data_IF_473039042614
#
_entry.id   IF_473039042614
#
_cell.length_a   1.000
_cell.length_b   1.000
_cell.length_c   1.000
_cell.angle_alpha   90.00
_cell.angle_beta   90.00
_cell.angle_gamma   90.00
#
_symmetry.space_group_name_H-M   'P 1'
#
loop_
_entity.id
_entity.type
_entity.pdbx_description
1 polymer ?
#
# COMPACT_ATOMS: atom_id res chain seq x y z
N UNK A 1 1.00 8.68 -28.49
CA UNK A 1 2.39 9.37 -27.64
C UNK A 1 2.02 8.40 -26.38
N UNK A 2 2.42 7.11 -26.91
CA UNK A 2 2.25 5.78 -26.17
C UNK A 2 3.62 5.44 -25.70
N UNK A 3 4.60 6.43 -25.33
CA UNK A 3 6.11 5.78 -25.66
C UNK A 3 6.90 5.82 -23.92
N UNK A 4 6.22 7.15 -23.24
CA UNK A 4 6.46 6.50 -21.87
C UNK A 4 5.94 5.60 -21.04
N UNK A 5 4.80 5.33 -20.91
CA UNK A 5 4.69 3.52 -20.44
C UNK A 5 5.11 2.47 -20.62
N UNK A 6 5.57 2.55 -22.01
CA UNK A 6 6.25 1.32 -22.86
C UNK A 6 7.47 1.49 -22.71
N UNK A 7 8.37 2.43 -21.79
CA UNK A 7 10.12 1.84 -21.29
C UNK A 7 9.98 0.58 -20.65
N UNK A 8 9.90 -0.31 -21.58
CA UNK A 8 10.68 -1.51 -21.67
C UNK A 8 10.94 -2.25 -20.77
N UNK A 9 10.10 -2.94 -20.41
CA UNK A 9 10.75 -4.56 -19.47
C UNK A 9 11.64 -5.18 -20.12
N UNK A 10 12.71 -5.95 -19.60
CA UNK A 10 13.77 -6.19 -19.80
C UNK A 10 13.25 -7.72 -20.60
N UNK A 11 13.27 -7.37 -21.94
CA UNK A 11 12.49 -8.54 -22.91
C UNK A 11 13.74 -9.63 -22.54
N UNK A 12 14.79 -9.21 -22.86
CA UNK A 12 15.89 -10.61 -23.22
C UNK A 12 16.36 -10.71 -21.89
N UNK A 13 16.25 -10.06 -20.95
CA UNK A 13 16.32 -10.70 -19.21
C UNK A 13 15.06 -11.84 -18.90
N UNK A 14 14.24 -11.62 -19.36
CA UNK A 14 12.64 -12.32 -19.20
C UNK A 14 12.66 -13.48 -20.13
N UNK A 15 13.61 -13.44 -21.32
CA UNK A 15 13.48 -14.58 -21.96
C UNK A 15 14.67 -15.30 -21.46
N UNK A 16 15.74 -14.60 -21.05
CA UNK A 16 17.18 -16.01 -20.38
C UNK A 16 16.61 -16.67 -19.18
N UNK A 17 15.35 -16.60 -18.40
CA UNK A 17 14.46 -17.05 -17.64
C UNK A 17 13.26 -17.67 -17.58
N UNK A 18 13.05 -17.79 -19.36
CA UNK A 18 12.06 -18.71 -19.78
C UNK A 18 10.35 -18.24 -19.36
N UNK A 19 10.33 -16.60 -19.20
CA UNK A 19 8.93 -15.38 -19.27
C UNK A 19 9.13 -14.72 -20.45
N UNK A 20 9.67 -14.59 -21.27
CA UNK A 20 9.34 -14.33 -22.63
C UNK A 20 9.46 -15.56 -23.52
N UNK A 21 8.96 -16.10 -24.39
CA UNK A 21 8.98 -17.34 -25.68
C UNK A 21 7.97 -16.83 -26.93
N UNK A 22 8.33 -17.01 -27.86
CA UNK A 22 7.83 -16.88 -29.31
C UNK A 22 7.11 -15.39 -29.02
N UNK A 23 7.46 -14.83 -29.09
CA UNK A 23 7.12 -13.06 -28.57
C UNK A 23 6.24 -12.38 -28.04
N UNK A 24 5.84 -13.83 -27.05
CA UNK A 24 4.71 -13.22 -25.95
C UNK A 24 5.15 -13.66 -24.42
N UNK A 25 4.96 -12.70 -23.38
CA UNK A 25 5.51 -13.02 -22.00
C UNK A 25 4.41 -14.17 -21.58
N UNK A 26 4.92 -14.76 -20.48
CA UNK A 26 3.75 -16.29 -20.00
C UNK A 26 3.46 -15.60 -18.72
N UNK A 27 3.78 -14.89 -18.21
CA UNK A 27 3.38 -14.30 -17.12
C UNK A 27 1.70 -13.42 -17.06
N UNK A 28 0.87 -14.00 -15.84
CA UNK A 28 -0.56 -13.28 -16.25
C UNK A 28 -0.02 -11.65 -16.11
N UNK A 29 -1.54 -10.87 -16.21
CA UNK A 29 -1.38 -9.91 -16.75
C UNK A 29 -1.41 -8.60 -15.42
N UNK A 30 -1.61 -8.83 -14.48
CA UNK A 30 -1.05 -8.27 -12.79
C UNK A 30 0.25 -8.04 -12.83
N UNK A 31 0.74 -9.17 -13.08
CA UNK A 31 2.47 -8.99 -12.81
C UNK A 31 3.26 -8.24 -13.74
N UNK A 32 2.83 -8.92 -15.07
CA UNK A 32 2.75 -7.49 -16.05
C UNK A 32 3.23 -6.27 -15.88
N UNK A 33 1.90 -5.98 -15.13
CA UNK A 33 1.37 -4.47 -14.71
C UNK A 33 2.37 -4.01 -13.55
N UNK A 34 2.53 -5.16 -12.89
CA UNK A 34 3.49 -4.87 -11.57
C UNK A 34 5.10 -4.30 -11.97
N UNK A 35 5.43 -4.77 -13.36
CA UNK A 35 7.19 -4.51 -13.41
C UNK A 35 6.78 -3.41 -14.00
N UNK A 36 5.52 -2.97 -15.12
CA UNK A 36 5.75 -1.86 -15.85
C UNK A 36 5.70 -0.73 -14.97
N UNK A 37 5.11 -0.73 -13.66
CA UNK A 37 5.30 0.57 -12.53
C UNK A 37 6.59 0.14 -11.75
N UNK A 38 7.55 -0.61 -11.94
CA UNK A 38 8.34 -0.43 -11.09
C UNK A 38 8.14 -1.44 -9.73
N UNK A 39 6.82 -1.70 -9.74
CA UNK A 39 6.80 -2.60 -8.47
C UNK A 39 6.97 -4.47 -8.16
N UNK A 40 7.27 -5.03 -7.41
CA UNK A 40 7.21 -6.61 -7.53
C UNK A 40 6.35 -7.34 -8.17
N UNK A 41 6.68 -8.59 -8.38
CA UNK A 41 5.54 -9.00 -8.67
C UNK A 41 5.01 -10.01 -7.77
N UNK A 42 3.89 -10.52 -7.60
CA UNK A 42 3.51 -11.76 -7.07
C UNK A 42 4.82 -12.96 -7.55
N UNK A 43 4.51 -14.02 -6.14
CA UNK A 43 5.82 -15.26 -7.11
C UNK A 43 5.68 -15.72 -8.45
N UNK A 44 6.73 -15.91 -8.95
CA UNK A 44 6.20 -16.56 -10.33
C UNK A 44 7.57 -17.89 -10.70
N UNK A 45 7.42 -18.59 -11.58
CA UNK A 45 7.99 -19.62 -11.72
C UNK A 45 8.82 -19.09 -13.18
N UNK A 46 10.09 -19.47 -12.46
CA UNK A 46 11.46 -19.39 -13.51
C UNK A 46 11.59 -20.48 -14.38
N UNK A 47 11.74 -20.61 -15.49
CA UNK A 47 12.56 -21.66 -16.10
C UNK A 47 13.69 -21.87 -16.48
N UNK A 48 14.97 -22.75 -16.68
CA UNK A 48 16.65 -22.95 -17.18
C UNK A 48 17.59 -21.76 -16.69
N UNK A 49 17.04 -21.41 -15.25
CA UNK A 49 17.75 -20.03 -14.95
C UNK A 49 19.35 -20.29 -15.10
N UNK A 50 20.26 -19.67 -15.57
CA UNK A 50 21.65 -19.66 -15.80
C UNK A 50 22.49 -18.70 -14.87
N UNK A 51 23.19 -19.31 -14.18
CA UNK A 51 24.08 -19.15 -13.07
C UNK A 51 24.95 -18.37 -13.43
N UNK A 52 26.39 -17.36 -13.74
CA UNK A 52 27.43 -17.20 -13.98
C UNK A 52 28.32 -17.80 -14.06
N UNK A 53 28.36 -19.05 -13.06
CA UNK A 53 29.20 -20.20 -12.83
C UNK A 53 28.89 -21.44 -13.71
N UNK A 54 28.12 -21.35 -14.73
CA UNK A 54 27.85 -22.65 -15.49
C UNK A 54 26.86 -23.34 -14.66
N UNK A 55 26.23 -22.89 -13.49
CA UNK A 55 25.12 -23.98 -13.25
C UNK A 55 23.80 -23.38 -13.75
N UNK A 56 22.81 -24.83 -13.65
CA UNK A 56 21.38 -24.56 -14.54
C UNK A 56 20.91 -24.90 -13.44
N UNK A 57 19.66 -24.02 -13.12
CA UNK A 57 18.67 -24.41 -12.44
C UNK A 57 17.47 -24.58 -13.27
N UNK A 58 16.92 -25.85 -13.12
CA UNK A 58 15.72 -26.12 -14.24
C UNK A 58 14.47 -25.46 -13.99
N UNK A 59 13.96 -25.01 -12.78
CA UNK A 59 12.86 -24.09 -12.50
C UNK A 59 13.15 -23.37 -10.54
N UNK A 60 12.69 -21.92 -10.50
CA UNK A 60 12.91 -21.47 -9.05
C UNK A 60 12.03 -20.34 -9.20
N UNK A 61 11.15 -20.98 -8.26
CA UNK A 61 10.17 -19.65 -7.62
C UNK A 61 11.28 -18.14 -7.33
N UNK A 62 10.45 -17.05 -7.42
CA UNK A 62 10.92 -15.89 -6.93
C UNK A 62 10.07 -14.47 -7.63
N UNK A 63 10.10 -13.67 -6.98
CA UNK A 63 9.52 -12.66 -7.24
C UNK A 63 10.35 -11.44 -8.19
N UNK A 64 9.95 -10.88 -8.87
CA UNK A 64 10.78 -9.86 -10.15
C UNK A 64 10.03 -9.06 -9.78
N UNK A 65 11.30 -7.46 -10.12
CA UNK A 65 11.25 -6.29 -10.39
C UNK A 65 12.29 -5.81 -11.61
N UNK A 66 11.85 -4.35 -12.00
CA UNK A 66 12.80 -3.86 -12.78
C UNK A 66 13.17 -2.77 -11.93
N UNK A 67 14.47 -2.92 -12.08
CA UNK A 67 16.04 -1.89 -11.64
C UNK A 67 16.58 -1.21 -12.60
N UNK A 68 16.19 0.26 -12.93
CA UNK A 68 17.35 0.80 -13.80
C UNK A 68 18.92 1.07 -12.87
N UNK A 69 19.52 0.41 -13.88
CA UNK A 69 21.03 0.53 -13.73
C UNK A 69 21.76 0.81 -14.67
N UNK A 70 22.26 2.13 -14.63
CA UNK A 70 22.99 2.78 -15.66
C UNK A 70 22.18 3.01 -16.89
N UNK A 71 20.85 3.50 -16.82
CA UNK A 71 19.93 3.61 -17.63
C UNK A 71 19.60 3.02 -18.62
N UNK A 72 20.27 1.46 -18.41
CA UNK A 72 19.27 0.11 -18.60
C UNK A 72 18.40 -0.24 -17.54
N UNK A 73 16.96 -0.84 -18.26
CA UNK A 73 16.62 -1.64 -17.14
C UNK A 73 16.65 -2.91 -17.26
N UNK A 74 17.03 -3.67 -15.69
CA UNK A 74 17.46 -4.85 -15.74
C UNK A 74 16.17 -5.38 -14.66
N UNK A 75 16.20 -7.04 -15.16
CA UNK A 75 15.65 -7.55 -14.35
C UNK A 75 15.79 -7.88 -13.36
N UNK A 76 15.77 -7.47 -11.51
CA UNK A 76 15.91 -8.28 -10.89
C UNK A 76 14.91 -8.86 -9.94
N UNK A 77 15.92 -10.28 -9.15
CA UNK A 77 14.99 -11.67 -9.63
C UNK A 77 15.52 -11.98 -7.74
N UNK A 78 14.51 -11.96 -7.27
CA UNK A 78 14.49 -12.13 -5.49
C UNK A 78 14.06 -13.38 -5.08
N UNK A 79 15.05 -14.63 -5.18
CA UNK A 79 14.26 -16.08 -5.11
C UNK A 79 13.48 -15.82 -3.78
N UNK A 80 13.03 -17.17 -3.57
CA UNK A 80 12.67 -18.10 -2.38
C UNK A 80 13.57 -18.33 -1.55
N UNK A 81 14.36 -17.62 0.07
CA UNK A 81 14.87 -18.35 0.73
C UNK A 81 14.33 -18.91 1.94
N UNK A 82 15.27 -20.30 2.17
CA UNK A 82 14.74 -20.95 3.23
C UNK A 82 14.61 -20.55 4.57
N UNK A 83 16.09 -19.22 4.86
CA UNK A 83 15.71 -18.94 6.24
C UNK A 83 16.06 -17.37 6.26
N UNK A 84 15.15 -16.54 7.14
CA UNK A 84 15.66 -15.42 7.17
C UNK A 84 16.77 -14.61 7.09
N UNK A 85 17.23 -13.70 6.45
CA UNK A 85 18.82 -13.11 6.52
C UNK A 85 19.14 -11.87 6.94
N UNK A 86 19.66 -11.41 7.81
CA UNK A 86 19.81 -10.36 8.49
C UNK A 86 20.07 -9.24 7.78
N UNK A 87 19.48 -8.08 8.15
CA UNK A 87 19.31 -7.00 7.43
C UNK A 87 20.74 -6.17 8.30
N UNK A 88 21.90 -5.76 7.86
CA UNK A 88 22.49 -5.15 8.33
C UNK A 88 22.34 -4.02 9.50
N UNK A 89 21.36 -3.09 9.07
CA UNK A 89 21.07 -1.64 9.69
C UNK A 89 19.73 -2.14 10.74
N UNK A 90 18.86 -3.49 10.85
CA UNK A 90 18.34 -3.39 12.01
C UNK A 90 18.74 -4.05 13.27
N UNK A 91 18.47 -3.49 14.64
CA UNK A 91 18.63 -4.34 15.38
C UNK A 91 17.82 -5.89 15.30
N UNK A 92 17.93 -7.07 16.52
CA UNK A 92 17.41 -8.11 16.42
C UNK A 92 16.09 -8.29 16.81
N UNK A 93 15.67 -6.62 17.67
CA UNK A 93 14.02 -6.40 17.76
C UNK A 93 13.38 -5.89 16.59
N UNK A 94 14.01 -4.56 16.30
CA UNK A 94 13.70 -3.91 14.95
C UNK A 94 13.64 -5.30 13.66
N UNK A 95 14.20 -6.37 13.80
CA UNK A 95 13.98 -7.42 12.94
C UNK A 95 12.93 -8.74 13.07
N UNK A 96 12.51 -8.70 14.25
CA UNK A 96 11.85 -9.56 14.85
C UNK A 96 10.41 -8.69 14.79
N UNK A 97 10.35 -7.26 14.89
CA UNK A 97 9.05 -6.54 14.35
C UNK A 97 8.66 -6.14 13.02
N UNK A 98 9.72 -6.62 12.16
CA UNK A 98 9.03 -6.75 10.71
C UNK A 98 8.89 -8.18 10.17
N UNK A 99 9.70 -9.08 10.71
CA UNK A 99 9.21 -10.51 10.52
C UNK A 99 8.04 -10.82 10.85
N UNK A 100 8.02 -10.78 11.93
CA UNK A 100 6.56 -10.89 12.91
C UNK A 100 5.65 -10.32 12.42
N UNK A 101 5.11 -9.23 11.01
CA UNK A 101 4.63 -8.25 10.71
C UNK A 101 4.08 -7.11 12.36
N UNK A 102 4.39 -7.03 13.33
CA UNK A 102 4.06 -5.94 14.22
C UNK A 102 3.87 -4.40 13.42
N UNK A 103 5.26 -4.67 12.93
CA UNK A 103 5.33 -3.30 11.70
C UNK A 103 5.35 -3.70 10.46
N UNK A 104 5.20 -2.04 9.90
CA UNK A 104 5.03 -2.77 8.06
C UNK A 104 6.57 -2.32 7.61
N UNK A 105 7.48 -1.63 7.97
CA UNK A 105 8.49 -1.04 7.89
C UNK A 105 9.14 -0.13 9.06
N UNK A 106 10.18 0.04 8.89
CA UNK A 106 11.36 0.66 9.72
C UNK A 106 12.12 1.95 8.96
N UNK A 107 12.22 2.94 9.31
CA UNK A 107 13.03 3.87 8.93
C UNK A 107 14.63 4.16 9.25
N UNK A 108 15.71 3.75 8.83
CA UNK A 108 17.13 3.71 9.56
C UNK A 108 17.69 5.20 8.64
N UNK A 109 18.24 6.00 9.58
CA UNK A 109 19.00 7.25 9.19
C UNK A 109 20.30 6.83 8.53
N UNK A 110 20.90 6.85 7.35
CA UNK A 110 22.04 6.14 6.07
C UNK A 110 22.95 7.79 6.09
N UNK A 111 23.77 7.15 5.75
CA UNK A 111 24.48 8.24 5.03
C UNK A 111 24.89 7.60 3.85
N UNK A 112 24.75 8.65 2.30
CA UNK A 112 24.73 8.13 1.34
C UNK A 112 25.99 8.42 0.27
N UNK A 113 26.15 7.67 -0.46
CA UNK A 113 27.42 7.59 -1.44
C UNK A 113 28.80 9.29 -1.40
N UNK A 114 27.32 10.01 -1.27
CA UNK A 114 28.61 11.87 -1.00
C UNK A 114 28.32 11.77 0.19
N UNK A 115 28.34 11.15 1.27
CA UNK A 115 28.51 11.60 2.41
C UNK A 115 27.14 12.38 3.08
N UNK A 116 26.07 12.66 2.53
CA UNK A 116 25.05 13.11 3.37
C UNK A 116 24.36 12.26 3.65
N UNK A 117 23.63 13.28 4.78
CA UNK A 117 22.71 12.38 5.46
C UNK A 117 21.01 11.76 5.01
N UNK A 118 20.73 10.43 4.50
CA UNK A 118 19.43 10.17 4.41
C UNK A 118 19.33 8.94 4.68
N UNK A 119 17.91 8.92 4.66
CA UNK A 119 17.21 7.79 5.04
C UNK A 119 16.73 6.47 4.09
N UNK A 120 16.49 5.32 4.46
CA UNK A 120 16.45 4.12 4.19
C UNK A 120 14.99 3.32 4.61
N UNK A 121 14.15 2.81 4.31
CA UNK A 121 13.00 2.29 4.40
C UNK A 121 13.00 1.00 4.15
N UNK A 122 13.25 0.31 5.34
CA UNK A 122 13.39 -1.28 5.01
C UNK A 122 11.82 -1.97 5.05
N UNK A 123 11.32 -2.95 4.55
CA UNK A 123 10.56 -3.58 4.84
C UNK A 123 10.51 -5.64 4.97
N UNK A 124 9.78 -6.58 5.18
CA UNK A 124 10.26 -7.63 4.89
C UNK A 124 9.44 -8.28 4.08
N UNK A 125 9.59 -8.79 2.89
CA UNK A 125 9.07 -9.53 1.96
C UNK A 125 8.89 -11.25 2.49
N UNK A 126 7.58 -11.30 3.15
CA UNK A 126 7.68 -13.04 3.64
C UNK A 126 7.21 -13.77 2.88
N UNK A 127 7.15 -13.25 0.69
CA UNK A 127 6.90 -15.03 -0.17
C UNK A 127 8.41 -14.57 -0.67
N UNK A 128 9.68 -14.28 -0.31
CA UNK A 128 10.74 -14.65 -0.92
C UNK A 128 11.75 -14.83 1.21
N UNK A 129 11.26 -14.48 2.06
CA UNK A 129 11.44 -14.31 3.04
C UNK A 129 13.09 -13.17 3.30
N UNK A 130 12.65 -12.32 2.49
CA UNK A 130 14.19 -11.03 2.66
C UNK A 130 13.54 -10.07 2.99
N UNK A 131 14.77 -8.83 3.54
CA UNK A 131 14.36 -7.22 3.60
C UNK A 131 14.50 -6.76 2.38
N UNK A 132 13.66 -5.90 1.73
CA UNK A 132 13.53 -4.91 1.17
C UNK A 132 14.03 -3.42 1.57
N UNK A 133 14.43 -2.89 0.71
CA UNK A 133 15.14 -1.42 1.20
C UNK A 133 15.21 -0.35 -0.07
N UNK A 134 14.69 0.76 0.18
CA UNK A 134 14.64 2.02 -0.54
C UNK A 134 15.01 3.67 0.15
N UNK A 135 15.27 4.14 -1.00
CA UNK A 135 15.66 5.28 -0.24
C UNK A 135 14.00 6.29 -1.02
N UNK A 136 13.39 7.11 0.18
CA UNK A 136 12.28 7.82 0.15
C UNK A 136 12.67 9.06 -0.85
N UNK A 137 13.36 9.06 -1.02
CA UNK A 137 13.38 10.65 -2.22
C UNK A 137 13.23 10.48 -3.43
N UNK A 138 13.87 8.96 -3.92
CA UNK A 138 13.69 8.42 -5.06
C UNK A 138 12.34 8.03 -5.57
N UNK A 139 11.54 7.69 -4.82
CA UNK A 139 10.46 7.00 -5.19
C UNK A 139 9.15 8.43 -5.74
N UNK A 140 8.51 8.05 -6.49
CA UNK A 140 7.75 9.02 -7.26
C UNK A 140 6.20 8.72 -6.58
N UNK A 141 5.30 9.27 -6.04
CA UNK A 141 4.39 9.35 -5.46
C UNK A 141 3.48 9.93 -6.32
N UNK A 142 2.00 9.76 -6.51
CA UNK A 142 1.18 10.41 -6.85
C UNK A 142 0.91 11.88 -6.53
N UNK A 143 0.45 12.78 -6.88
CA UNK A 143 0.26 14.68 -6.84
C UNK A 143 -1.30 14.13 -6.45
N UNK A 144 -1.85 13.47 -6.52
CA UNK A 144 -3.28 13.38 -5.91
C UNK A 144 -3.89 11.69 -5.60
N UNK A 145 -4.58 11.74 -4.65
CA UNK A 145 -5.51 10.10 -4.88
C UNK A 145 -7.27 10.01 -4.34
N UNK A 146 -7.85 10.02 -5.09
CA UNK A 146 -9.06 10.29 -5.27
C UNK A 146 -9.84 11.70 -5.30
N UNK A 147 -8.81 12.00 -5.97
CA UNK A 147 -9.39 13.82 -6.51
C UNK A 147 -8.51 14.49 -4.49
N UNK A 148 -8.33 14.00 -4.33
CA UNK A 148 -7.63 14.88 -3.47
C UNK A 148 -5.95 14.88 -3.44
N UNK A 149 -5.39 16.62 -3.41
CA UNK A 149 -3.76 16.52 -4.02
C UNK A 149 -3.64 16.38 -2.66
N UNK A 150 -2.37 15.64 -2.51
CA UNK A 150 -1.23 15.58 -1.42
C UNK A 150 -0.99 16.89 -0.80
N UNK A 151 -1.14 16.75 0.33
CA UNK A 151 -0.35 18.13 0.88
C UNK A 151 1.25 17.38 0.86
N UNK A 152 2.34 18.56 0.93
CA UNK A 152 4.03 18.11 1.14
C UNK A 152 4.26 17.48 2.11
N UNK A 153 3.67 17.34 3.63
CA UNK A 153 3.67 16.34 4.56
C UNK A 153 3.02 14.90 4.43
N UNK A 154 1.89 14.64 3.66
CA UNK A 154 1.05 13.70 3.19
C UNK A 154 2.16 12.78 2.29
N UNK A 155 2.64 13.65 1.28
CA UNK A 155 3.39 13.38 0.80
C UNK A 155 4.87 12.86 0.96
N UNK A 156 5.54 13.36 2.13
CA UNK A 156 6.23 13.20 2.75
C UNK A 156 6.48 11.38 3.62
N UNK A 157 5.37 11.41 4.42
CA UNK A 157 4.85 10.25 5.20
C UNK A 157 4.50 8.87 4.23
N UNK A 158 3.92 9.63 3.32
CA UNK A 158 3.53 8.59 1.92
C UNK A 158 4.94 7.72 1.73
N UNK A 159 6.04 8.34 1.16
CA UNK A 159 7.30 7.94 0.54
C UNK A 159 7.93 7.35 1.83
N UNK A 160 7.62 7.38 2.98
CA UNK A 160 8.58 7.32 4.14
C UNK A 160 7.68 6.08 4.50
N UNK A 161 6.77 5.06 3.87
CA UNK A 161 5.90 4.04 4.44
C UNK A 161 4.92 4.58 5.22
N UNK A 162 5.13 5.83 5.99
CA UNK A 162 3.46 5.68 6.94
C UNK A 162 2.24 5.74 6.38
N UNK A 163 0.99 5.79 7.08
CA UNK A 163 -0.09 5.85 6.25
C UNK A 163 -0.77 6.87 6.67
N UNK A 164 -1.08 7.59 5.53
CA UNK A 164 -1.98 8.73 5.11
C UNK A 164 -3.40 8.38 5.30
N UNK A 165 -4.26 9.39 5.85
CA UNK A 165 -5.71 9.52 5.86
C UNK A 165 -6.37 10.80 4.95
N UNK A 166 -6.82 10.27 4.26
CA UNK A 166 -7.50 10.79 3.00
C UNK A 166 -8.87 11.79 3.64
N UNK A 167 -9.10 12.81 3.43
CA UNK A 167 -10.39 13.41 3.73
C UNK A 167 -11.91 12.73 3.62
N UNK A 168 -11.92 11.84 2.87
CA UNK A 168 -12.91 10.79 2.87
C UNK A 168 -13.18 9.24 3.69
N UNK A 169 -11.41 9.50 5.07
CA UNK A 169 -11.29 8.69 5.46
C UNK A 169 -10.79 7.12 4.93
N UNK A 170 -9.96 7.61 3.61
CA UNK A 170 -9.59 6.43 3.02
C UNK A 170 -8.09 6.65 3.61
N UNK A 171 -7.44 5.26 4.25
CA UNK A 171 -6.30 5.13 4.42
C UNK A 171 -5.31 4.45 3.37
N UNK A 172 -4.06 5.03 3.14
CA UNK A 172 -2.96 4.62 2.00
C UNK A 172 -1.67 4.13 2.45
N UNK A 173 -1.06 3.31 1.99
CA UNK A 173 0.49 2.87 2.82
C UNK A 173 1.13 2.64 1.54
N UNK A 174 2.22 3.50 1.04
CA UNK A 174 3.00 2.52 0.32
C UNK A 174 4.11 1.50 0.46
N UNK A 175 3.83 0.69 -0.37
CA UNK A 175 4.65 -0.75 0.09
C UNK A 175 5.74 -1.51 -1.14
N UNK A 176 6.79 -1.17 -0.96
CA UNK A 176 7.71 -1.99 -2.11
C UNK A 176 7.67 -3.30 -2.31
N UNK A 177 6.74 -3.93 -1.05
CA UNK A 177 6.71 -5.65 -0.77
C UNK A 177 5.64 -5.97 -2.06
N UNK A 178 4.62 -4.88 -2.16
CA UNK A 178 3.36 -5.31 -2.22
C UNK A 178 3.00 -5.05 -3.94
N UNK A 179 1.92 -5.89 -4.84
CA UNK A 179 2.22 -5.63 -6.40
C UNK A 179 1.73 -4.40 -7.18
N UNK A 180 0.79 -3.83 -5.93
CA UNK A 180 0.12 -2.14 -6.40
C UNK A 180 1.00 -1.57 -5.92
N UNK A 181 2.50 -1.69 -5.22
CA UNK A 181 3.03 -0.47 -4.58
C UNK A 181 2.23 -0.06 -3.08
N UNK A 182 0.79 -0.34 -3.14
CA UNK A 182 0.17 0.54 -2.10
C UNK A 182 -0.86 -0.67 -1.21
N UNK A 183 -0.72 -0.47 0.02
CA UNK A 183 -1.44 -0.77 0.72
C UNK A 183 -3.14 -0.31 0.82
N UNK A 184 -4.20 0.07 1.09
CA UNK A 184 -5.35 0.67 1.68
C UNK A 184 -6.38 -0.02 2.78
N UNK A 185 -7.39 0.62 3.11
CA UNK A 185 -8.52 0.24 3.73
C UNK A 185 -9.73 0.57 2.61
N UNK A 186 -9.39 0.34 1.35
CA UNK A 186 -10.49 0.46 0.30
C UNK A 186 -9.69 -0.27 -0.98
N UNK A 187 -10.77 -0.80 -1.70
CA UNK A 187 -10.23 -1.79 -2.86
C UNK A 187 -9.63 -1.15 -3.74
N UNK A 188 -9.94 0.27 -4.10
CA UNK A 188 -9.70 0.73 -5.07
C UNK A 188 -9.29 1.95 -4.84
N UNK A 189 -8.58 2.53 -6.13
CA UNK A 189 -7.88 4.04 -5.69
C UNK A 189 -8.11 4.31 -7.12
N UNK A 190 -8.12 5.74 -6.86
CA UNK A 190 -7.86 6.55 -8.66
C UNK A 190 -6.00 7.62 -8.06
N UNK A 191 -5.33 7.13 -8.89
CA UNK A 191 -3.79 7.63 -8.49
C UNK A 191 -3.77 9.13 -9.74
N UNK A 192 -3.30 10.22 -9.49
CA UNK A 192 -3.35 11.44 -10.31
C UNK A 192 -1.68 11.74 -10.37
N UNK A 193 -0.95 11.17 -11.48
CA UNK A 193 0.09 11.69 -11.63
C UNK A 193 0.69 12.48 -12.89
N UNK A 194 1.91 13.43 -12.36
CA UNK A 194 2.37 14.08 -13.06
C UNK A 194 3.31 13.84 -13.94
N UNK A 195 2.90 13.59 -15.14
CA UNK A 195 4.20 13.07 -16.51
C UNK A 195 3.67 14.08 -17.44
N UNK A 196 5.48 14.19 -18.18
CA UNK A 196 5.35 15.07 -19.14
C UNK A 196 5.06 16.43 -19.46
N UNK A 197 4.32 17.24 -18.35
CA UNK A 197 4.38 18.44 -18.09
C UNK A 197 2.42 18.33 -18.14
N UNK A 198 1.66 17.47 -17.92
CA UNK A 198 0.42 16.87 -18.12
C UNK A 198 0.19 16.10 -17.05
N UNK A 199 -1.28 16.10 -16.34
CA UNK A 199 -2.19 15.20 -15.56
C UNK A 199 -2.08 13.95 -16.38
N UNK A 200 -1.85 12.79 -15.69
CA UNK A 200 -1.95 11.78 -16.06
C UNK A 200 -2.65 10.74 -14.97
N UNK A 201 -3.46 9.85 -15.19
CA UNK A 201 -4.58 8.75 -13.86
C UNK A 201 -3.81 7.15 -14.43
N UNK A 202 -3.80 6.94 -12.64
CA UNK A 202 -4.01 5.51 -12.59
C UNK A 202 -5.04 4.61 -11.88
N UNK A 203 -5.36 4.19 -12.59
CA UNK A 203 -6.77 3.72 -11.75
C UNK A 203 -6.28 2.00 -11.40
N UNK A 204 -6.18 1.75 -9.69
CA UNK A 204 -6.37 0.68 -8.79
C UNK A 204 -6.45 -0.25 -8.55
N UNK A 205 -6.78 -1.15 -8.99
CA UNK A 205 -8.33 -2.05 -8.18
C UNK A 205 -6.98 -3.36 -7.67
N UNK A 206 -7.93 -4.18 -6.68
CA UNK A 206 -7.28 -5.25 -5.69
C UNK A 206 -5.92 -4.73 -4.86
N UNK A 207 -6.25 -3.61 -4.03
CA UNK A 207 -5.62 -3.04 -3.35
C UNK A 207 -4.99 -4.11 -2.09
N UNK A 208 -4.31 -4.95 -1.82
CA UNK A 208 -3.72 -5.57 -0.29
C UNK A 208 -4.04 -4.19 0.78
N UNK A 209 -4.54 -4.68 1.62
CA UNK A 209 -5.16 -4.35 2.88
C UNK A 209 -3.80 -3.87 3.71
N UNK A 210 -4.12 -2.46 4.85
CA UNK A 210 -3.29 -2.46 5.47
C UNK A 210 -3.11 -3.64 6.77
N UNK A 211 -1.89 -3.52 7.43
CA UNK A 211 -2.13 -4.54 8.49
C UNK A 211 -2.59 -4.00 9.62
N UNK A 212 -2.59 -4.97 10.22
CA UNK A 212 -3.80 -5.01 11.34
C UNK A 212 -5.15 -4.94 11.31
N UNK A 213 -5.32 -4.38 9.93
CA UNK A 213 -6.81 -4.52 9.85
C UNK A 213 -7.56 -5.71 9.43
N UNK A 214 -8.48 -6.50 9.56
CA UNK A 214 -9.29 -7.25 10.23
C UNK A 214 -11.00 -7.67 9.62
N UNK A 215 -11.51 -6.27 9.75
CA UNK A 215 -12.80 -6.36 9.34
C UNK A 215 -13.16 -6.50 7.94
N UNK A 216 -14.94 -6.85 7.76
CA UNK A 216 -15.01 -7.11 6.84
C UNK A 216 -15.97 -5.60 6.23
N UNK A 217 -15.90 -4.28 6.69
CA UNK A 217 -17.05 -3.90 7.24
C UNK A 217 -16.50 -2.44 6.23
N UNK A 218 -15.44 -2.32 6.11
CA UNK A 218 -14.18 -1.15 4.81
C UNK A 218 -15.09 -1.27 3.49
N UNK A 219 -15.96 -0.60 3.07
CA UNK A 219 -16.79 -0.43 1.89
C UNK A 219 -15.84 -0.55 0.86
N UNK A 220 -15.82 -0.80 -0.49
CA UNK A 220 -14.85 -1.46 -1.30
C UNK A 220 -14.21 -0.17 -2.61
N UNK A 221 -15.14 0.95 -2.19
CA UNK A 221 -15.02 2.54 -2.71
C UNK A 221 -15.61 3.03 -1.68
N UNK A 222 -15.02 4.74 -1.87
CA UNK A 222 -14.92 5.71 -1.49
C UNK A 222 -16.02 6.83 -2.07
N UNK A 223 -16.50 8.14 -1.50
CA UNK A 223 -16.71 8.84 -2.21
C UNK A 223 -15.86 9.67 -3.02
N UNK A 224 -14.55 9.86 -2.72
CA UNK A 224 -13.23 10.78 -3.31
C UNK A 224 -13.23 9.78 -4.50
N UNK A 225 -13.22 8.08 -4.47
CA UNK A 225 -12.97 7.29 -5.47
C UNK A 225 -14.29 7.53 -6.68
N UNK A 226 -15.55 8.03 -6.16
CA UNK A 226 -16.69 7.87 -7.77
C UNK A 226 -16.03 9.58 -8.10
N UNK A 227 -15.69 10.47 -7.42
CA UNK A 227 -15.85 11.74 -7.62
C UNK A 227 -14.16 11.72 -8.68
N UNK A 228 -13.16 11.22 -8.36
CA UNK A 228 -12.17 11.51 -8.92
C UNK A 228 -12.37 10.21 -10.39
N UNK A 229 -13.31 9.32 -10.58
CA UNK A 229 -13.66 8.42 -12.08
C UNK A 229 -14.30 9.66 -12.99
N UNK A 230 -15.24 10.61 -11.87
CA UNK A 230 -16.14 11.10 -13.19
C UNK A 230 -14.67 12.46 -13.23
N UNK A 231 -14.31 12.86 -12.62
CA UNK A 231 -13.36 13.55 -13.23
C UNK A 231 -12.41 12.93 -14.13
N UNK A 232 -11.93 12.09 -14.38
CA UNK A 232 -11.32 11.02 -15.57
C UNK A 232 -11.87 11.10 -16.46
N UNK A 233 -13.55 10.52 -16.72
CA UNK A 233 -13.99 10.09 -17.28
C UNK A 233 -14.20 11.44 -18.10
N UNK A 234 -14.71 12.88 -17.43
CA UNK A 234 -14.78 13.92 -18.15
C UNK A 234 -13.44 14.55 -19.18
N UNK A 235 -12.26 14.08 -18.39
CA UNK A 235 -11.05 14.65 -19.20
C UNK A 235 -10.74 13.65 -20.64
N UNK A 236 -11.12 11.97 -20.38
CA UNK A 236 -10.99 11.40 -21.40
C UNK A 236 -11.77 11.65 -22.43
N UNK A 237 -13.42 12.37 -22.51
CA UNK A 237 -14.63 13.05 -23.31
C UNK A 237 -14.27 14.28 -23.89
N UNK A 238 -12.88 14.92 -22.95
CA UNK A 238 -12.37 16.51 -23.63
C UNK A 238 -11.51 15.85 -24.59
N UNK A 239 -10.45 14.86 -24.30
CA UNK A 239 -9.34 14.27 -24.94
C UNK A 239 -9.92 13.66 -26.65
N UNK A 240 -11.27 12.89 -26.40
CA UNK A 240 -11.77 11.88 -27.45
C UNK A 240 -12.01 13.25 -28.38
N UNK A 241 -13.02 14.13 -27.87
CA UNK A 241 -13.21 15.36 -28.64
C UNK A 241 -11.99 16.19 -29.17
N UNK A 242 -11.43 16.10 -29.12
CA UNK A 242 -9.59 16.65 -29.50
C UNK A 242 -9.20 15.66 -30.35
N UNK A 243 -9.18 14.26 -29.72
CA UNK A 243 -8.63 13.39 -30.83
C UNK A 243 -9.58 12.25 -31.43
N UNK A 244 -10.65 12.39 -31.90
CA UNK A 244 -11.50 11.62 -32.20
C UNK A 244 -11.23 10.09 -32.79
N UNK A 245 -10.54 9.85 -33.27
CA UNK A 245 -9.41 8.48 -33.83
C UNK A 245 -9.09 7.81 -33.42
N UNK A 246 -8.31 7.98 -31.82
CA UNK A 246 -7.50 7.52 -31.15
C UNK A 246 -8.34 6.74 -29.89
N UNK A 247 -8.06 5.35 -30.69
CA UNK A 247 -8.58 4.30 -30.37
C UNK A 247 -8.50 4.02 -28.84
N UNK A 248 -7.23 4.38 -28.32
CA UNK A 248 -6.92 4.28 -27.45
C UNK A 248 -7.75 4.73 -26.19
N UNK A 249 -7.55 5.94 -26.43
CA UNK A 249 -8.72 7.27 -25.68
C UNK A 249 -9.90 6.31 -25.15
N UNK A 250 -10.34 6.07 -26.21
CA UNK A 250 -12.23 5.09 -26.24
C UNK A 250 -11.95 4.15 -25.87
N UNK A 251 -10.69 3.12 -25.11
CA UNK A 251 -10.85 1.97 -24.98
C UNK A 251 -10.42 2.53 -23.40
N UNK A 252 -9.84 3.85 -23.13
CA UNK A 252 -9.95 3.85 -21.50
C UNK A 252 -10.91 4.29 -20.97
N UNK A 253 -11.97 5.16 -21.70
CA UNK A 253 -13.38 5.89 -21.46
C UNK A 253 -14.12 4.80 -20.93
N UNK A 254 -13.85 3.93 -21.96
CA UNK A 254 -14.93 2.83 -21.53
C UNK A 254 -14.71 1.91 -20.05
N UNK A 255 -13.32 1.58 -20.03
CA UNK A 255 -12.66 1.35 -18.70
C UNK A 255 -13.45 2.16 -17.87
N UNK A 256 -13.20 2.78 -17.53
CA UNK A 256 -13.85 4.10 -16.21
C UNK A 256 -15.30 4.06 -16.40
N UNK A 257 -15.90 3.66 -17.31
CA UNK A 257 -17.37 4.34 -17.67
C UNK A 257 -17.86 2.54 -16.70
N UNK A 258 -17.04 1.89 -16.86
CA UNK A 258 -17.27 0.43 -16.65
C UNK A 258 -17.29 0.53 -14.99
N UNK A 259 -16.24 0.64 -14.57
CA UNK A 259 -15.70 0.89 -13.03
C UNK A 259 -16.23 1.69 -12.44
N UNK A 260 -16.77 3.16 -12.90
CA UNK A 260 -18.20 3.76 -12.56
C UNK A 260 -19.54 3.65 -12.32
N UNK A 261 -19.55 2.20 -13.41
CA UNK A 261 -20.74 1.50 -12.85
C UNK A 261 -21.15 0.41 -12.47
N UNK A 262 -20.02 0.13 -11.86
CA UNK A 262 -19.67 -1.30 -10.86
C UNK A 262 -19.53 -0.53 -9.41
N UNK A 263 -19.36 0.46 -9.36
CA UNK A 263 -18.85 1.04 -8.39
C UNK A 263 -19.97 2.31 -7.58
N UNK A 264 -20.46 2.58 -8.21
CA UNK A 264 -22.04 3.33 -8.50
C UNK A 264 -23.51 2.39 -8.10
N UNK A 265 -23.31 0.76 -8.30
CA UNK A 265 -24.18 -0.02 -8.27
C UNK A 265 -24.56 -0.21 -6.68
N UNK A 266 -23.81 0.06 -5.95
CA UNK A 266 -23.50 0.52 -4.36
C UNK A 266 -24.73 1.71 -3.85
N UNK A 267 -25.84 0.63 -2.94
CA UNK A 267 -26.60 2.18 -2.66
C UNK A 267 -26.39 3.32 -2.00
N UNK A 268 -27.05 4.47 -2.08
CA UNK A 268 -26.73 5.81 -1.71
C UNK A 268 -26.68 5.97 -0.44
N UNK A 269 -27.39 5.49 0.22
CA UNK A 269 -27.24 5.36 1.45
C UNK A 269 -26.11 4.36 2.36
N UNK A 270 -25.06 3.36 1.61
CA UNK A 270 -23.84 3.08 1.47
C UNK A 270 -23.10 4.06 1.68
N UNK A 271 -23.65 5.32 0.77
CA UNK A 271 -22.30 6.34 0.29
C UNK A 271 -22.10 7.20 0.93
N UNK A 272 -23.56 7.84 1.88
CA UNK A 272 -23.81 8.84 2.16
C UNK A 272 -22.93 8.84 3.76
N UNK A 273 -23.17 7.34 4.38
CA UNK A 273 -22.87 6.97 5.66
C UNK A 273 -20.90 7.20 5.74
N UNK A 274 -20.16 7.42 4.12
CA UNK A 274 -19.20 7.33 4.28
C UNK A 274 -18.44 8.64 4.56
N UNK A 275 -18.81 9.37 4.54
CA UNK A 275 -18.63 11.06 4.93
C UNK A 275 -18.07 11.33 6.25
N UNK A 276 -18.48 10.95 7.47
CA UNK A 276 -18.17 11.26 8.88
C UNK A 276 -18.05 9.99 9.45
N UNK A 277 -16.29 10.20 9.76
CA UNK A 277 -16.28 9.35 10.86
C UNK A 277 -15.02 10.26 11.07
N UNK A 278 -15.16 11.73 12.07
CA UNK A 278 -14.08 12.16 12.54
C UNK A 278 -12.87 11.43 13.66
N UNK A 279 -12.00 11.59 12.89
CA UNK A 279 -10.65 10.91 13.42
C UNK A 279 -10.52 11.12 15.59
N UNK A 280 -11.27 11.91 15.62
CA UNK A 280 -11.52 12.28 16.97
C UNK A 280 -12.52 11.55 17.64
N UNK A 281 -13.09 10.42 17.20
CA UNK A 281 -14.22 9.89 17.83
C UNK A 281 -14.10 8.87 18.30
N UNK A 282 -12.56 7.83 18.61
CA UNK A 282 -12.11 7.17 19.00
C UNK A 282 -12.17 7.56 20.55
N UNK A 283 -13.41 7.84 21.58
CA UNK A 283 -13.41 7.86 22.66
C UNK A 283 -13.95 6.41 23.36
N UNK A 284 -12.85 5.95 23.84
CA UNK A 284 -12.53 5.07 25.11
C UNK A 284 -13.97 4.35 25.21
N UNK A 285 -14.04 3.02 24.62
CA UNK A 285 -14.42 1.46 24.58
C UNK A 285 -13.58 0.46 25.21
N UNK A 286 -12.42 1.16 26.08
CA UNK A 286 -11.94 -0.12 26.96
C UNK A 286 -13.05 -0.48 28.05
N UNK A 287 -13.69 -1.63 27.91
CA UNK A 287 -14.75 -1.99 28.79
C UNK A 287 -14.54 -3.59 28.97
N UNK A 288 -13.73 -4.24 29.33
CA UNK A 288 -13.58 -5.67 29.26
C UNK A 288 -13.31 -5.77 30.99
N UNK A 289 -14.54 -5.89 31.91
CA UNK A 289 -14.81 -6.80 33.00
C UNK A 289 -13.75 -7.00 33.78
N UNK A 290 -12.84 -6.38 35.20
CA UNK A 290 -12.49 -6.36 35.95
C UNK A 290 -14.00 -7.09 37.00
N UNK A 291 -14.11 -8.77 37.16
CA UNK A 291 -15.20 -9.33 37.79
C UNK A 291 -15.22 -8.92 39.37
N UNK A 292 -14.93 -8.14 40.47
CA UNK A 292 -15.19 -7.64 41.65
C UNK A 292 -16.06 -6.19 42.06
N UNK A 293 -17.02 -6.55 42.28
CA UNK A 293 -17.82 -5.72 42.77
C UNK A 293 -18.77 -6.61 43.52
N UNK A 294 -18.19 -6.71 45.15
CA UNK A 294 -19.24 -7.37 46.23
C UNK A 294 -20.18 -6.45 46.64
N UNK A 295 -21.22 -6.81 46.55
CA UNK A 295 -22.73 -5.88 47.06
C UNK A 295 -22.77 -5.03 48.15
N UNK A 296 -23.31 -4.24 47.94
CA UNK A 296 -24.04 -3.22 48.87
C UNK A 296 -25.36 -2.99 48.54
N UNK A 297 -26.26 -3.63 48.95
CA UNK A 297 -27.94 -3.20 49.58
C UNK A 297 -27.48 -1.98 50.32
N UNK A 298 -29.02 -1.05 50.46
CA UNK A 298 -29.09 -0.19 51.47
C UNK A 298 -30.40 -0.69 52.01
N UNK A 299 -30.46 -0.21 53.27
CA UNK A 299 -32.02 0.07 53.94
C UNK A 299 -31.73 -1.05 55.12
N UNK A 300 -32.07 -0.14 56.19
CA UNK A 300 -32.97 -0.50 57.54
C UNK A 300 -32.35 -0.90 59.06
N UNK A 301 -32.27 -0.01 59.69
CA UNK A 301 -33.30 0.02 61.24
C UNK A 301 -32.09 -0.72 62.22
N UNK A 302 -32.21 0.18 63.30
CA UNK A 302 -32.27 -0.16 64.52
C UNK A 302 -31.07 -0.62 65.72
N UNK A 303 -31.04 0.40 66.67
CA UNK A 303 -30.66 -0.06 67.66
C UNK A 303 -29.56 0.10 68.68
N UNK A 304 -29.45 0.72 69.29
CA UNK A 304 -28.75 1.04 70.98
C UNK A 304 -27.48 1.13 70.54
N UNK A 305 -26.20 1.47 72.08
CA UNK A 305 -26.77 2.65 73.25
C UNK A 305 -25.53 3.20 73.21
N UNK A 306 -25.48 4.32 74.10
CA UNK A 306 -24.45 4.26 75.55
C UNK A 306 -23.18 3.90 75.12
N UNK A 307 -22.19 5.48 75.18
CA UNK A 307 -21.70 5.63 76.56
C UNK A 307 -20.61 6.30 76.13
N UNK A 308 -19.53 7.76 76.64
CA UNK A 308 -19.03 8.20 77.49
C UNK A 308 -17.41 8.01 76.40
N UNK A 309 -17.44 9.61 76.05
CA UNK A 309 -16.18 10.51 77.09
C UNK A 309 -14.83 10.62 76.89
N UNK A 310 -13.87 10.99 76.51
CA UNK A 310 -13.16 12.22 77.21
C UNK A 310 -12.69 13.34 75.82
N UNK A 311 -12.68 14.37 76.52
CA UNK A 311 -12.04 15.09 76.29
C UNK A 311 -10.33 15.90 76.71
N UNK A 312 -9.53 16.17 75.93
CA UNK A 312 -8.30 16.58 76.87
C UNK A 312 -7.47 17.00 75.24
N UNK A 313 -6.87 18.16 75.07
CA UNK A 313 -6.88 19.69 75.65
C UNK A 313 -5.51 19.72 75.41
N UNK A 314 -5.59 21.38 74.67
CA UNK A 314 -4.46 21.99 74.41
C UNK A 314 -3.71 21.60 73.05
#
# INVERSE_FOLDING_TARGET
MNEQLNNQLPLKDLESVGLYKEGAITMDRENINALKRGNMTDLVELKNVKGNDGFEIEALEARLSVVDENGENKLRIDPVYKDVQKHPLLSDKEHEQLVSGEVANIKKEVVDKDGNAASEIIEFDNLTNQFLSYDPRKLKIPVAINDENLSPEKKRKLREGEVITLSDGTEVQYRTADKNGLRSNRNALVLSLLLDGGLSYLLVTGISRLMGKQSAEEQSYSKGYLTALKEVEKQLERKQQKFPNDKSIANELNVVKHEFSNASAMSPAQLDTLSFKDADDVKNEKNVNDPDHGRNNPVGEDEHDIENSRGRGR
#
